data_IF_043786680909
#
_entry.id   IF_043786680909
#
_cell.length_a   1.000
_cell.length_b   1.000
_cell.length_c   1.000
_cell.angle_alpha   90.00
_cell.angle_beta   90.00
_cell.angle_gamma   90.00
#
_symmetry.space_group_name_H-M   'P 1'
#
loop_
_entity.id
_entity.type
_entity.pdbx_description
1 polymer ?
#
# COMPACT_ATOMS: atom_id res chain seq x y z
N UNK A 1 13.10 4.61 9.51
CA UNK A 1 13.87 3.23 9.59
C UNK A 1 13.82 2.65 8.15
N UNK A 2 12.83 2.55 7.13
CA UNK A 2 12.25 1.93 6.23
C UNK A 2 12.58 2.95 4.64
N UNK A 3 12.25 3.87 4.58
CA UNK A 3 11.77 5.00 3.23
C UNK A 3 13.29 5.31 2.98
N UNK A 4 13.94 5.94 3.91
CA UNK A 4 14.88 6.82 3.75
C UNK A 4 16.50 5.66 3.18
N UNK A 5 16.51 4.96 3.88
CA UNK A 5 17.45 3.48 3.60
C UNK A 5 17.05 2.77 2.23
N UNK A 6 15.82 2.92 1.54
CA UNK A 6 15.78 2.57 0.26
C UNK A 6 15.91 3.54 -0.46
N UNK A 7 15.31 5.01 -0.47
CA UNK A 7 15.81 5.82 -0.96
C UNK A 7 16.99 6.41 -1.44
N UNK A 8 17.74 6.21 -0.23
CA UNK A 8 19.46 5.80 -0.52
C UNK A 8 20.29 5.04 -1.10
N UNK A 9 19.29 3.54 -1.31
CA UNK A 9 20.18 2.58 -1.87
C UNK A 9 19.27 2.98 -3.85
N UNK A 10 18.94 3.86 -3.97
CA UNK A 10 17.97 4.04 -4.81
C UNK A 10 16.96 2.49 -5.24
N UNK A 11 16.56 2.36 -4.51
CA UNK A 11 15.84 1.12 -4.92
C UNK A 11 14.41 1.29 -5.50
N UNK A 12 14.32 1.54 -6.68
CA UNK A 12 13.61 1.95 -7.72
C UNK A 12 12.92 0.53 -8.91
N UNK A 13 12.02 0.03 -8.72
CA UNK A 13 11.57 -1.04 -9.64
C UNK A 13 11.53 -0.54 -11.36
N UNK A 14 12.23 -0.81 -12.38
CA UNK A 14 12.25 -0.41 -13.69
C UNK A 14 12.37 0.96 -13.38
N UNK A 15 12.75 1.89 -13.07
CA UNK A 15 12.85 2.90 -13.20
C UNK A 15 11.99 3.66 -12.73
N UNK A 16 11.01 3.75 -12.39
CA UNK A 16 9.99 4.04 -12.25
C UNK A 16 8.86 3.46 -10.75
N UNK A 17 8.73 2.35 -10.46
CA UNK A 17 8.25 1.65 -9.54
C UNK A 17 8.66 2.08 -8.39
N UNK A 18 8.28 3.04 -7.13
CA UNK A 18 9.14 2.69 -5.51
C UNK A 18 8.90 1.73 -4.52
N UNK A 19 8.18 0.76 -5.04
CA UNK A 19 8.30 -0.76 -4.21
C UNK A 19 7.75 -0.59 -2.67
N UNK A 20 7.08 0.64 -2.60
CA UNK A 20 5.79 1.10 -1.49
C UNK A 20 5.43 0.14 -0.92
N UNK A 21 4.68 -0.90 -1.94
CA UNK A 21 3.95 -2.18 -1.39
C UNK A 21 4.93 -2.89 -1.17
N UNK A 22 6.12 -3.34 -1.42
CA UNK A 22 7.03 -4.46 -1.39
C UNK A 22 7.59 -4.07 -0.36
N UNK A 23 8.03 -2.77 0.46
CA UNK A 23 8.75 -2.78 1.83
C UNK A 23 7.80 -2.90 2.70
N UNK A 24 6.38 -2.33 2.45
CA UNK A 24 5.21 -2.95 3.43
C UNK A 24 5.13 -3.70 4.40
N UNK A 25 4.90 -5.03 3.35
CA UNK A 25 4.77 -6.26 3.87
C UNK A 25 5.40 -7.17 5.05
N UNK A 26 6.38 -6.90 4.51
CA UNK A 26 7.75 -7.08 5.15
C UNK A 26 7.60 -6.46 6.59
N UNK A 27 7.54 -5.45 6.51
CA UNK A 27 7.36 -4.28 7.99
C UNK A 27 6.32 -4.82 8.62
N UNK A 28 4.60 -5.02 8.05
CA UNK A 28 3.48 -5.51 8.53
C UNK A 28 3.83 -6.52 9.41
N UNK A 29 4.69 -7.78 8.60
CA UNK A 29 4.69 -8.77 9.19
C UNK A 29 5.89 -8.83 10.62
N UNK A 30 6.82 -8.37 10.24
CA UNK A 30 7.58 -7.81 11.35
C UNK A 30 7.40 -7.59 12.41
N UNK A 31 6.31 -6.27 12.62
CA UNK A 31 5.36 -5.85 13.50
C UNK A 31 4.26 -6.74 14.18
N UNK A 32 3.81 -7.74 13.29
CA UNK A 32 2.89 -8.57 13.99
C UNK A 32 4.06 -9.91 14.34
N UNK A 33 4.80 -10.10 14.34
CA UNK A 33 5.65 -10.55 14.66
C UNK A 33 5.95 -10.32 16.29
N UNK A 34 6.26 -9.12 16.46
CA UNK A 34 6.55 -8.06 17.69
C UNK A 34 5.25 -8.33 18.33
N UNK A 35 4.37 -7.97 18.04
CA UNK A 35 2.79 -7.96 18.91
C UNK A 35 2.56 -9.48 19.33
N UNK A 36 2.45 -10.62 18.18
CA UNK A 36 2.60 -12.11 18.80
C UNK A 36 3.48 -12.45 19.96
N UNK A 37 4.58 -11.88 19.70
CA UNK A 37 5.47 -12.49 20.94
C UNK A 37 5.46 -11.36 22.37
N UNK A 38 4.90 -10.38 22.06
CA UNK A 38 4.65 -9.26 23.41
C UNK A 38 3.06 -10.16 24.34
N UNK A 39 1.94 -10.54 23.16
CA UNK A 39 1.23 -11.58 23.58
C UNK A 39 1.20 -13.39 23.81
N UNK A 40 1.96 -13.68 23.51
CA UNK A 40 2.50 -15.27 23.74
C UNK A 40 1.46 -15.60 22.93
N UNK A 41 1.32 -15.12 21.66
CA UNK A 41 0.24 -15.76 20.44
C UNK A 41 1.25 -17.02 20.04
N UNK A 42 0.46 -18.17 19.15
CA UNK A 42 1.00 -19.09 18.54
C UNK A 42 0.94 -18.76 17.24
N UNK A 43 0.32 -18.15 16.77
CA UNK A 43 -0.06 -18.09 15.14
C UNK A 43 -0.34 -15.82 14.95
N UNK A 44 0.06 -16.12 13.39
CA UNK A 44 -0.57 -14.99 13.06
C UNK A 44 -1.16 -15.49 11.81
N UNK A 45 -1.94 -13.95 11.49
CA UNK A 45 -3.05 -14.30 10.11
C UNK A 45 -2.82 -13.37 9.55
N UNK A 46 -2.76 -13.35 7.67
CA UNK A 46 -3.09 -12.29 7.23
C UNK A 46 -4.16 -13.06 6.10
N UNK A 47 -5.23 -11.74 5.28
CA UNK A 47 -5.60 -12.26 4.80
C UNK A 47 -5.58 -12.03 3.26
N UNK A 48 -3.99 -11.88 2.25
CA UNK A 48 -3.62 -11.48 1.61
C UNK A 48 -4.09 -13.04 0.70
N UNK A 49 -4.40 -13.05 -1.23
CA UNK A 49 -4.66 -13.96 -1.79
C UNK A 49 -3.47 -15.10 -1.83
N UNK A 50 -4.07 -16.32 -1.96
CA UNK A 50 -3.01 -17.11 -1.88
C UNK A 50 -2.26 -17.53 -3.12
N UNK A 51 -2.17 -16.85 -4.18
CA UNK A 51 -1.14 -16.67 -5.39
C UNK A 51 -0.55 -15.61 -5.73
N UNK A 52 -0.44 -14.29 -4.52
CA UNK A 52 -0.10 -13.26 -5.01
C UNK A 52 1.26 -12.96 -3.96
N UNK A 53 2.03 -11.97 -4.98
CA UNK A 53 3.37 -11.40 -4.30
C UNK A 53 3.15 -10.61 -2.64
N UNK A 54 2.38 -10.56 -2.54
CA UNK A 54 1.80 -10.28 -0.88
C UNK A 54 1.64 -11.48 0.14
N UNK A 55 1.01 -12.53 -0.08
CA UNK A 55 1.43 -14.14 0.76
C UNK A 55 2.55 -14.24 0.82
N UNK A 56 3.52 -14.44 -0.51
CA UNK A 56 4.87 -14.98 -0.33
C UNK A 56 5.92 -13.71 0.65
N UNK A 57 5.40 -12.22 0.69
CA UNK A 57 5.93 -11.43 1.30
C UNK A 57 5.99 -11.67 2.44
N UNK A 58 4.69 -11.77 3.21
CA UNK A 58 4.21 -11.98 4.61
C UNK A 58 4.30 -13.40 5.20
N UNK A 59 4.94 -14.52 4.04
CA UNK A 59 5.27 -15.78 4.62
C UNK A 59 6.57 -15.47 4.73
N UNK A 60 7.79 -15.36 3.96
CA UNK A 60 8.92 -15.53 4.23
C UNK A 60 9.47 -14.33 5.07
N UNK A 61 8.81 -13.24 5.57
CA UNK A 61 9.23 -12.07 6.24
C UNK A 61 8.72 -13.08 8.00
N UNK A 62 7.82 -13.79 7.68
CA UNK A 62 7.52 -14.45 9.38
C UNK A 62 8.17 -15.45 9.36
N UNK A 63 8.65 -16.31 8.28
CA UNK A 63 9.39 -17.67 8.32
C UNK A 63 10.59 -17.19 9.14
N UNK A 64 11.04 -15.85 8.42
CA UNK A 64 12.61 -15.27 8.57
C UNK A 64 12.84 -15.09 10.02
N UNK A 65 11.57 -14.03 10.54
CA UNK A 65 11.46 -13.53 11.99
C UNK A 65 11.12 -14.21 13.33
N UNK A 66 9.96 -15.70 12.93
CA UNK A 66 9.38 -16.61 14.35
C UNK A 66 9.12 -17.25 12.91
N UNK A 67 10.18 -18.74 12.91
CA UNK A 67 9.67 -19.98 12.12
C UNK A 67 9.16 -20.93 12.91
N UNK A 68 8.98 -20.61 14.54
CA UNK A 68 7.98 -21.19 15.40
C UNK A 68 6.93 -20.74 15.42
N UNK A 69 6.47 -19.88 14.49
CA UNK A 69 4.90 -18.96 15.07
C UNK A 69 4.16 -19.90 13.61
N UNK A 70 2.93 -19.99 13.87
CA UNK A 70 2.07 -20.61 12.60
C UNK A 70 2.02 -19.33 11.67
N UNK A 71 1.94 -19.47 10.42
CA UNK A 71 1.09 -18.57 9.48
C UNK A 71 -0.35 -19.37 8.80
N UNK A 72 -1.35 -18.34 9.45
CA UNK A 72 -2.75 -18.29 9.63
C UNK A 72 -2.74 -17.65 7.98
N UNK A 73 -3.18 -18.83 6.68
CA UNK A 73 -3.42 -17.77 5.45
C UNK A 73 -4.73 -18.69 5.04
N UNK A 74 -6.34 -17.92 5.34
CA UNK A 74 -7.06 -18.78 4.87
C UNK A 74 -7.37 -18.84 3.15
N UNK A 75 -6.97 -17.86 2.47
CA UNK A 75 -6.71 -17.70 1.05
C UNK A 75 -6.17 -19.01 0.30
N UNK A 76 -5.07 -20.48 1.20
CA UNK A 76 -4.45 -21.36 1.19
C UNK A 76 -5.35 -22.21 1.30
N UNK A 77 -6.14 -22.46 2.18
CA UNK A 77 -6.98 -22.84 2.89
C UNK A 77 -8.61 -23.46 1.40
N UNK A 78 -8.05 -24.43 1.64
CA UNK A 78 -9.56 -25.07 0.66
C UNK A 78 -11.06 -25.47 0.80
N UNK A 79 -11.31 -25.46 1.67
CA UNK A 79 -12.58 -24.87 2.50
C UNK A 79 -13.13 -23.70 2.22
N UNK A 80 -11.96 -22.87 2.77
CA UNK A 80 -12.30 -21.39 2.73
C UNK A 80 -12.51 -20.83 1.88
N UNK A 81 -11.74 -21.13 0.81
CA UNK A 81 -12.19 -20.89 -1.35
C UNK A 81 -13.09 -21.53 -1.31
N UNK A 82 -13.72 -22.63 -0.95
CA UNK A 82 -14.83 -23.17 -1.60
C UNK A 82 -16.08 -22.16 -0.98
N UNK A 83 -16.08 -21.86 0.60
CA UNK A 83 -17.17 -21.24 1.02
C UNK A 83 -16.83 -19.63 0.87
N UNK A 84 -16.16 -19.67 0.05
CA UNK A 84 -16.17 -17.86 -0.51
C UNK A 84 -15.44 -17.82 -1.81
N UNK A 85 -15.95 -18.63 -2.64
CA UNK A 85 -15.88 -18.64 -4.03
C UNK A 85 -15.32 -16.80 -4.95
N UNK A 86 -15.37 -15.73 -4.06
CA UNK A 86 -15.86 -14.47 -4.99
C UNK A 86 -15.68 -13.58 -3.88
N UNK A 87 -15.45 -12.34 -4.24
CA UNK A 87 -15.26 -11.17 -3.48
C UNK A 87 -17.42 -10.73 -3.03
N UNK A 88 -18.18 -11.80 -3.86
CA UNK A 88 -19.82 -11.23 -3.34
C UNK A 88 -20.37 -11.98 -2.39
N UNK A 89 -19.71 -13.25 -2.07
CA UNK A 89 -20.32 -14.28 -0.79
C UNK A 89 -19.36 -13.76 0.52
N UNK A 90 -17.94 -12.81 0.27
CA UNK A 90 -17.73 -12.84 1.03
C UNK A 90 -18.43 -11.37 1.94
N UNK A 91 -18.83 -10.33 0.64
CA UNK A 91 -19.59 -9.17 1.05
C UNK A 91 -20.86 -9.70 2.13
N UNK A 92 -21.80 -10.48 1.35
CA UNK A 92 -22.97 -11.28 1.47
C UNK A 92 -22.67 -11.76 3.17
N UNK A 93 -21.40 -12.52 3.42
CA UNK A 93 -21.49 -13.01 4.94
C UNK A 93 -21.06 -12.01 5.73
N UNK A 94 -20.31 -10.85 5.29
CA UNK A 94 -19.94 -9.61 6.25
C UNK A 94 -21.43 -9.16 6.30
N UNK A 95 -22.20 -9.01 5.84
CA UNK A 95 -23.68 -8.01 5.91
C UNK A 95 -24.94 -9.03 6.90
N UNK A 96 -24.46 -10.47 6.56
CA UNK A 96 -25.51 -11.62 7.45
C UNK A 96 -24.82 -11.55 9.26
N UNK A 97 -23.40 -11.60 9.02
CA UNK A 97 -22.92 -11.43 10.08
C UNK A 97 -22.89 -10.06 11.47
N UNK A 98 -22.99 -9.18 10.54
CA UNK A 98 -22.95 -7.92 10.80
C UNK A 98 -21.54 -7.19 11.13
N UNK A 99 -20.89 -7.69 10.00
CA UNK A 99 -19.10 -7.19 9.93
C UNK A 99 -19.08 -5.75 9.26
N UNK A 100 -18.70 -5.30 9.83
CA UNK A 100 -17.95 -3.70 9.09
C UNK A 100 -17.04 -4.01 7.88
N UNK A 101 -17.62 -3.53 6.93
CA UNK A 101 -16.55 -3.30 5.58
C UNK A 101 -16.87 -2.49 4.95
N UNK A 102 -15.95 -1.79 4.66
CA UNK A 102 -15.94 -0.97 3.95
C UNK A 102 -15.84 -1.22 2.52
N UNK A 103 -15.94 -2.37 1.88
CA UNK A 103 -15.90 -2.84 0.42
C UNK A 103 -17.44 -2.78 0.26
N UNK A 104 -17.46 -2.63 -1.08
CA UNK A 104 -18.59 -2.43 -2.03
C UNK A 104 -18.44 -2.86 -3.16
N UNK A 105 -19.45 -3.58 -3.99
CA UNK A 105 -19.95 -3.83 -5.39
C UNK A 105 -19.49 -2.86 -6.14
N UNK A 106 -20.06 -1.51 -5.68
CA UNK A 106 -20.05 -0.49 -6.68
C UNK A 106 -18.36 0.10 -6.55
N UNK A 107 -17.14 -0.12 -6.03
CA UNK A 107 -15.71 0.26 -6.42
C UNK A 107 -14.95 -0.60 -7.27
N UNK A 108 -15.04 -0.17 -8.50
CA UNK A 108 -14.81 -0.74 -9.86
C UNK A 108 -13.55 -1.38 -9.84
N UNK A 109 -12.60 -1.14 -9.15
CA UNK A 109 -11.04 -1.42 -8.68
C UNK A 109 -10.60 -1.42 -7.59
N UNK A 110 -9.59 -2.08 -7.77
CA UNK A 110 -9.13 -2.03 -6.25
C UNK A 110 -7.78 -1.28 -6.17
N UNK A 111 -7.50 -1.13 -4.96
CA UNK A 111 -6.36 0.73 -4.47
C UNK A 111 -4.86 -0.20 -3.46
N UNK A 112 -4.21 -0.49 -3.82
CA UNK A 112 -2.95 -0.08 -2.72
C UNK A 112 -2.46 1.42 -2.23
N UNK A 113 -2.39 1.89 -1.13
CA UNK A 113 -1.91 3.34 -0.95
C UNK A 113 -1.12 2.65 0.44
N UNK A 114 0.02 3.46 -0.08
CA UNK A 114 0.98 3.87 0.85
C UNK A 114 1.81 5.12 0.80
N UNK A 115 3.02 4.97 1.96
CA UNK A 115 3.44 6.63 2.17
C UNK A 115 4.22 7.37 0.45
N UNK A 116 4.68 6.21 -0.31
CA UNK A 116 5.04 6.98 -1.40
C UNK A 116 4.19 6.69 -2.78
N UNK A 117 3.36 5.97 -2.77
CA UNK A 117 2.53 6.35 -3.92
C UNK A 117 1.07 5.46 -3.68
N UNK A 118 0.16 5.52 -4.49
CA UNK A 118 -0.72 5.09 -4.81
C UNK A 118 -1.11 4.12 -5.88
N UNK A 119 -1.42 2.85 -5.94
CA UNK A 119 -1.42 1.97 -7.66
C UNK A 119 -3.21 1.60 -7.39
N UNK A 120 -3.51 1.43 -8.59
CA UNK A 120 -4.71 0.71 -9.40
C UNK A 120 -4.65 -0.10 -10.06
N UNK A 121 -5.41 -1.05 -9.37
CA UNK A 121 -5.94 -2.31 -10.22
C UNK A 121 -6.97 -3.12 -10.12
N UNK A 122 -7.25 -3.99 -10.96
CA UNK A 122 -8.42 -5.00 -11.48
C UNK A 122 -10.01 -4.19 -11.69
N UNK A 123 -11.04 -4.89 -11.74
CA UNK A 123 -12.38 -4.45 -12.25
C UNK A 123 -11.93 -3.85 -13.87
N UNK A 124 -12.33 -2.47 -13.70
CA UNK A 124 -12.41 -2.01 -15.04
C UNK A 124 -11.15 -1.54 -15.28
N UNK A 125 -10.10 -1.65 -14.69
CA UNK A 125 -8.69 -1.37 -15.40
C UNK A 125 -8.01 -2.65 -16.26
N UNK A 126 -8.88 -3.54 -15.92
CA UNK A 126 -8.42 -4.33 -16.86
C UNK A 126 -8.70 -4.59 -18.41
N UNK A 127 -9.56 -4.02 -18.79
CA UNK A 127 -9.92 -3.19 -20.17
C UNK A 127 -9.01 -2.50 -21.25
N UNK A 128 -8.26 -3.31 -21.97
CA UNK A 128 -7.33 -1.58 -22.65
C UNK A 128 -7.75 -1.78 -23.33
N UNK A 129 -9.14 -1.28 -24.06
CA UNK A 129 -9.50 -0.49 -24.78
C UNK A 129 -10.21 0.89 -23.83
N UNK A 130 -10.05 0.74 -22.61
CA UNK A 130 -10.67 2.12 -21.67
C UNK A 130 -9.59 3.09 -21.30
N UNK A 131 -9.58 4.37 -22.23
CA UNK A 131 -9.13 5.18 -22.22
C UNK A 131 -8.84 5.77 -20.74
N UNK A 132 -7.80 5.97 -20.22
CA UNK A 132 -7.14 6.63 -18.59
C UNK A 132 -7.57 7.64 -18.42
N UNK A 133 -8.32 8.77 -19.89
CA UNK A 133 -8.37 9.92 -19.45
C UNK A 133 -10.31 10.01 -19.53
N UNK A 134 -10.69 8.94 -19.89
CA UNK A 134 -12.23 8.67 -19.56
C UNK A 134 -12.93 9.34 -17.93
N UNK A 135 -14.34 10.03 -18.17
CA UNK A 135 -14.75 10.87 -17.44
C UNK A 135 -14.33 9.78 -15.88
N UNK A 136 -14.98 8.57 -16.27
CA UNK A 136 -15.32 7.39 -15.33
C UNK A 136 -13.74 7.40 -13.90
N UNK A 137 -13.00 7.59 -14.50
CA UNK A 137 -11.62 7.80 -13.42
C UNK A 137 -11.47 9.00 -13.45
N UNK A 138 -12.28 9.79 -13.24
CA UNK A 138 -12.34 10.97 -12.85
C UNK A 138 -12.77 10.96 -11.13
N UNK A 139 -11.76 11.40 -10.28
CA UNK A 139 -11.52 10.91 -9.03
C UNK A 139 -10.75 9.32 -8.31
N UNK A 140 -10.34 8.76 -9.27
CA UNK A 140 -9.58 8.02 -8.87
C UNK A 140 -8.26 8.04 -8.46
N UNK A 141 -7.08 9.24 -9.03
CA UNK A 141 -6.54 10.37 -8.49
C UNK A 141 -6.70 10.53 -7.00
N UNK A 142 -6.19 10.02 -5.97
CA UNK A 142 -6.07 10.83 -4.66
C UNK A 142 -5.10 11.33 -3.77
N UNK A 143 -4.59 11.10 -4.50
CA UNK A 143 -2.92 11.96 -3.89
C UNK A 143 -2.59 12.94 -4.95
N UNK A 144 -2.83 12.82 -6.42
CA UNK A 144 -2.67 14.08 -7.17
C UNK A 144 -3.55 14.77 -7.79
N UNK A 145 -3.66 16.10 -8.44
CA UNK A 145 -4.49 16.01 -9.03
C UNK A 145 -4.37 16.01 -11.09
N UNK A 146 -5.36 16.34 -11.37
CA UNK A 146 -4.84 16.41 -12.92
C UNK A 146 -3.92 17.48 -13.18
N UNK A 147 -3.21 17.40 -14.52
CA UNK A 147 -2.22 18.34 -14.72
C UNK A 147 -3.24 19.66 -15.27
N UNK A 148 -4.10 19.93 -15.89
CA UNK A 148 -5.51 20.91 -15.96
C UNK A 148 -5.64 21.73 -14.51
N UNK A 149 -5.71 20.79 -14.10
CA UNK A 149 -6.67 21.17 -12.53
C UNK A 149 -5.58 21.98 -11.36
N UNK A 150 -4.16 21.31 -12.11
CA UNK A 150 -2.71 22.03 -11.32
C UNK A 150 -2.79 23.32 -11.04
N UNK A 151 -2.21 24.09 -10.00
CA UNK A 151 -1.94 25.56 -10.60
C UNK A 151 -0.67 25.78 -11.71
N UNK A 152 -0.98 27.08 -12.31
CA UNK A 152 -0.69 27.42 -13.85
C UNK A 152 0.69 28.30 -13.03
N UNK A 153 1.49 28.51 -12.06
CA UNK A 153 2.12 28.90 -10.96
C UNK A 153 3.41 27.89 -10.69
N UNK A 154 4.75 27.86 -11.43
CA UNK A 154 5.83 27.27 -10.46
C UNK A 154 5.85 27.42 -8.88
N UNK A 155 6.57 26.44 -8.20
CA UNK A 155 6.68 26.78 -6.91
C UNK A 155 7.83 26.02 -6.58
N UNK A 156 8.64 26.52 -6.06
CA UNK A 156 10.15 25.93 -6.09
C UNK A 156 9.89 25.84 -4.61
N UNK A 157 10.70 24.56 -4.49
CA UNK A 157 11.02 23.67 -3.02
C UNK A 157 12.08 23.68 -2.59
N UNK A 158 12.66 23.67 -1.89
CA UNK A 158 14.14 23.46 -1.28
C UNK A 158 14.52 22.51 -0.44
N UNK A 159 15.26 21.75 -0.11
CA UNK A 159 15.69 20.51 0.49
C UNK A 159 16.87 20.57 0.95
N UNK A 160 16.95 20.42 1.95
CA UNK A 160 18.44 19.89 2.77
C UNK A 160 18.62 19.06 2.91
N UNK A 161 19.66 18.36 2.97
CA UNK A 161 20.16 17.12 2.83
C UNK A 161 21.59 17.09 3.93
N UNK A 162 21.38 15.94 4.65
CA UNK A 162 22.67 15.54 5.80
C UNK A 162 22.59 14.10 5.45
N UNK A 163 24.21 13.80 5.07
CA UNK A 163 24.01 12.27 5.26
C UNK A 163 23.39 11.51 3.79
N UNK A 164 22.83 12.01 3.22
CA UNK A 164 21.96 10.97 1.89
C UNK A 164 20.26 11.48 2.97
N UNK A 165 20.31 11.60 4.12
CA UNK A 165 18.84 11.92 4.32
C UNK A 165 18.46 13.73 4.03
N UNK A 166 17.08 14.02 3.66
CA UNK A 166 16.43 15.20 3.70
C UNK A 166 15.77 15.23 4.85
N UNK A 167 16.45 16.77 5.68
CA UNK A 167 16.25 17.18 6.76
C UNK A 167 15.77 18.12 7.24
N UNK A 168 15.41 18.84 6.18
CA UNK A 168 14.43 20.04 5.78
C UNK A 168 13.54 20.71 4.65
N UNK A 169 12.74 21.13 4.36
CA UNK A 169 11.76 21.30 3.83
C UNK A 169 11.73 22.56 3.50
N UNK A 170 11.88 23.53 2.80
CA UNK A 170 11.95 25.16 2.49
C UNK A 170 12.50 26.06 3.69
N UNK A 171 13.94 25.34 4.54
CA UNK A 171 14.35 25.70 5.25
C UNK A 171 13.76 25.09 6.75
N UNK A 172 12.59 24.51 7.29
CA UNK A 172 11.98 23.76 7.98
C UNK A 172 12.67 22.44 8.46
N UNK A 173 13.27 22.76 9.24
CA UNK A 173 13.51 21.26 9.90
C UNK A 173 12.79 20.42 10.42
N UNK A 174 12.43 18.80 10.20
CA UNK A 174 11.28 18.02 10.25
C UNK A 174 11.99 17.02 10.12
N UNK A 175 10.40 15.87 10.72
CA UNK A 175 10.93 14.45 11.16
C UNK A 175 10.83 14.02 9.55
N UNK A 176 11.77 12.36 9.65
CA UNK A 176 11.40 12.05 8.30
C UNK A 176 9.97 11.98 7.47
N UNK A 177 9.21 11.01 8.34
CA UNK A 177 7.51 11.20 7.97
C UNK A 177 7.13 12.76 7.69
N UNK A 178 7.23 13.78 8.56
CA UNK A 178 6.81 15.22 8.36
C UNK A 178 7.24 15.69 6.77
N UNK A 179 8.51 15.11 6.43
CA UNK A 179 9.36 15.45 4.75
C UNK A 179 8.27 14.88 3.95
N UNK A 180 8.25 13.65 4.23
CA UNK A 180 7.72 12.75 3.14
C UNK A 180 6.05 13.35 3.05
N UNK A 181 5.51 13.53 4.13
CA UNK A 181 4.35 14.13 3.70
C UNK A 181 3.88 15.47 3.51
N UNK A 182 4.86 16.43 3.47
CA UNK A 182 5.16 17.41 2.90
C UNK A 182 5.22 17.46 1.38
N UNK A 183 6.44 16.71 1.44
CA UNK A 183 6.48 16.76 0.02
C UNK A 183 5.39 15.82 -0.94
N UNK A 184 5.03 14.93 -0.41
CA UNK A 184 3.66 14.72 -1.23
C UNK A 184 2.74 15.82 -0.74
N UNK A 185 1.99 16.52 0.33
CA UNK A 185 1.30 17.20 -0.64
C UNK A 185 1.45 18.43 -1.28
N UNK A 186 2.94 18.74 -1.38
CA UNK A 186 3.73 19.43 -2.82
C UNK A 186 3.22 18.84 -4.33
N UNK A 187 3.96 17.72 -4.36
CA UNK A 187 3.80 16.88 -5.54
C UNK A 187 2.50 16.71 -5.57
N UNK A 188 1.73 16.73 -4.79
CA UNK A 188 -0.33 16.32 -5.16
C UNK A 188 -0.74 17.38 -5.74
N UNK A 189 -0.47 18.55 -5.18
CA UNK A 189 -0.89 19.78 -5.93
C UNK A 189 -0.47 20.00 -7.25
N UNK A 190 0.66 19.95 -7.39
CA UNK A 190 1.30 19.96 -8.95
C UNK A 190 1.10 19.27 -10.10
N UNK A 191 0.29 17.85 -9.44
CA UNK A 191 -0.01 16.60 -10.81
C UNK A 191 1.04 15.54 -10.25
#
# INVERSE_FOLDING_TARGET
DFIFPMMQAGAIYEGQYFLGTSIARPLIAKRMVEIARKHRAQAIAHGATGKGNDQVRFELAAAALAPDLEVIAPWRDEDFRNQFPGRKEMIDYCVAKKIPVEASMKKPYSMDRNLLHISFEAGMLEDPWLDASAPRYKGMYKLSVSPEDAPNRPEHVTLDFEKGNCIAVNGKVMSPLKVMQALNRLGGKHG
#
